data_IF_687718880572
#
_entry.id   IF_687718880572
#
_cell.length_a   1.000
_cell.length_b   1.000
_cell.length_c   1.000
_cell.angle_alpha   90.00
_cell.angle_beta   90.00
_cell.angle_gamma   90.00
#
_symmetry.space_group_name_H-M   'P 1'
#
loop_
_entity.id
_entity.type
_entity.pdbx_description
1 polymer ?
#
# COMPACT_ATOMS: atom_id res chain seq x y z
N UNK A 1 15.55 10.02 12.07
CA UNK A 1 14.54 8.21 12.45
C UNK A 1 15.69 7.20 12.49
N UNK A 2 15.83 6.60 13.54
CA UNK A 2 17.19 6.02 13.11
C UNK A 2 15.87 4.44 12.72
N UNK A 3 16.76 3.04 12.18
CA UNK A 3 15.75 1.82 11.81
C UNK A 3 15.70 1.09 13.22
N UNK A 4 16.62 1.03 14.06
CA UNK A 4 16.07 0.84 15.80
C UNK A 4 14.76 0.92 15.64
N UNK A 5 14.27 2.44 15.48
CA UNK A 5 13.01 2.88 15.63
C UNK A 5 11.78 2.48 14.71
N UNK A 6 11.89 1.60 14.30
CA UNK A 6 11.00 0.73 12.95
C UNK A 6 10.23 -0.59 13.29
N UNK A 7 9.27 -1.17 13.31
CA UNK A 7 8.54 -2.47 13.49
C UNK A 7 8.08 -2.71 12.35
N UNK A 8 8.12 -4.29 12.12
CA UNK A 8 7.94 -4.63 10.85
C UNK A 8 6.57 -4.62 10.99
N UNK A 9 5.76 -4.93 9.91
CA UNK A 9 4.38 -4.41 9.80
C UNK A 9 3.84 -5.55 8.47
N UNK A 10 2.90 -5.89 8.58
CA UNK A 10 2.30 -6.67 7.88
C UNK A 10 1.09 -5.80 6.94
N UNK A 11 1.66 -5.62 5.30
CA UNK A 11 0.56 -4.86 4.24
C UNK A 11 -0.50 -5.13 4.63
N UNK A 12 -0.96 -6.40 4.07
CA UNK A 12 -2.16 -7.40 4.47
C UNK A 12 -2.01 -7.70 5.98
N UNK A 13 -3.33 -7.15 6.73
CA UNK A 13 -3.55 -7.84 8.02
C UNK A 13 -3.59 -9.22 7.90
N UNK A 14 -2.75 -10.23 8.97
CA UNK A 14 -2.75 -11.40 9.12
C UNK A 14 -4.37 -12.04 9.69
N UNK A 15 -5.08 -11.25 10.02
CA UNK A 15 -6.39 -11.74 10.05
C UNK A 15 -7.15 -11.80 8.61
N UNK A 16 -7.00 -10.95 7.47
CA UNK A 16 -7.36 -11.08 6.50
C UNK A 16 -6.59 -12.27 5.08
N UNK A 17 -5.43 -12.70 5.94
CA UNK A 17 -5.13 -14.11 5.16
C UNK A 17 -5.09 -15.54 6.05
N UNK A 18 -6.08 -15.54 7.19
CA UNK A 18 -6.64 -16.85 7.91
C UNK A 18 -7.76 -17.35 6.65
N UNK A 19 -8.46 -16.87 5.81
CA UNK A 19 -9.58 -17.50 5.07
C UNK A 19 -9.12 -17.94 3.69
N UNK A 20 -7.61 -17.54 3.43
CA UNK A 20 -7.19 -18.45 2.50
C UNK A 20 -7.00 -20.03 2.35
N UNK A 21 -6.75 -20.15 1.06
CA UNK A 21 -7.06 -21.92 1.23
C UNK A 21 -6.02 -22.34 1.99
N UNK A 22 -6.17 -23.83 2.62
CA UNK A 22 -5.42 -24.14 3.88
C UNK A 22 -4.04 -24.72 2.76
N UNK A 23 -4.13 -24.83 1.73
CA UNK A 23 -2.54 -25.23 0.93
C UNK A 23 -1.82 -24.07 0.43
N UNK A 24 -2.52 -23.19 0.62
CA UNK A 24 -1.70 -21.74 0.68
C UNK A 24 -1.21 -21.65 1.83
N UNK A 25 -1.23 -22.00 2.57
CA UNK A 25 -0.35 -21.53 4.03
C UNK A 25 0.68 -22.37 4.37
N UNK A 26 0.74 -24.07 3.57
CA UNK A 26 1.13 -24.79 4.04
C UNK A 26 2.60 -24.35 2.21
N UNK A 27 2.45 -24.01 1.60
CA UNK A 27 3.50 -23.50 0.75
C UNK A 27 4.04 -22.29 1.14
N UNK A 28 3.33 -21.07 1.28
CA UNK A 28 3.35 -19.93 1.63
C UNK A 28 3.74 -18.77 2.97
N UNK A 29 4.78 -18.61 3.16
CA UNK A 29 4.47 -18.23 4.75
C UNK A 29 3.65 -17.04 5.39
N UNK A 30 3.17 -17.06 6.08
CA UNK A 30 2.22 -15.41 6.17
C UNK A 30 2.70 -14.36 6.12
N UNK A 31 4.25 -14.30 5.94
CA UNK A 31 5.07 -12.94 6.05
C UNK A 31 5.33 -13.17 4.27
N UNK A 32 5.41 -13.99 3.42
CA UNK A 32 5.13 -13.83 1.87
C UNK A 32 3.72 -13.21 1.40
N UNK A 33 2.67 -13.77 2.11
CA UNK A 33 1.53 -13.85 1.28
C UNK A 33 0.55 -12.48 2.09
N UNK A 34 1.46 -11.47 2.85
CA UNK A 34 1.00 -10.47 3.49
C UNK A 34 2.12 -9.15 2.95
N UNK A 35 3.13 -9.41 2.31
CA UNK A 35 3.91 -8.80 2.34
C UNK A 35 4.47 -8.02 3.40
N UNK A 36 5.25 -7.40 3.63
CA UNK A 36 6.20 -7.08 4.98
C UNK A 36 7.07 -5.54 4.67
N UNK A 37 6.50 -4.71 5.25
CA UNK A 37 6.81 -3.67 5.58
C UNK A 37 7.68 -2.78 6.99
N UNK A 38 8.36 -1.53 6.74
CA UNK A 38 8.08 -1.12 8.05
C UNK A 38 7.91 0.23 8.67
N UNK A 39 7.35 -0.05 9.36
CA UNK A 39 6.17 1.24 10.04
C UNK A 39 7.37 1.78 11.52
N UNK A 40 6.63 3.16 11.62
CA UNK A 40 7.55 3.68 13.03
C UNK A 40 6.70 3.19 13.93
N UNK A 41 7.36 2.20 14.89
CA UNK A 41 7.46 1.67 16.70
C UNK A 41 7.19 2.98 17.55
N UNK A 42 7.90 4.07 17.83
CA UNK A 42 7.61 4.84 18.33
C UNK A 42 6.24 5.36 18.98
N UNK A 43 5.95 6.14 19.65
CA UNK A 43 5.27 7.25 20.07
C UNK A 43 4.78 8.01 18.33
N UNK A 44 3.33 8.04 17.99
CA UNK A 44 2.98 8.95 17.04
C UNK A 44 2.24 9.99 17.70
N UNK A 45 3.04 10.90 17.02
CA UNK A 45 1.90 12.48 17.42
C UNK A 45 1.41 13.26 16.12
N UNK A 46 0.38 13.78 16.38
CA UNK A 46 -0.41 14.18 14.83
C UNK A 46 -0.33 15.87 15.27
N UNK A 47 0.03 17.09 15.16
CA UNK A 47 -0.48 18.47 15.17
C UNK A 47 -0.56 19.04 17.08
N UNK A 48 0.71 17.98 17.56
CA UNK A 48 0.85 18.20 19.14
C UNK A 48 0.14 17.12 19.52
N UNK A 49 -0.49 16.67 19.27
CA UNK A 49 -1.56 15.55 19.90
C UNK A 49 -0.81 14.22 19.67
N UNK A 50 -0.78 13.17 21.04
CA UNK A 50 -0.59 12.21 20.93
C UNK A 50 -1.91 11.40 21.04
N UNK A 51 -1.44 10.75 19.34
CA UNK A 51 -2.72 9.83 18.50
C UNK A 51 -2.22 8.16 18.76
N UNK A 52 -1.19 7.94 19.16
CA UNK A 52 -0.33 5.78 19.44
C UNK A 52 0.29 6.13 19.84
N UNK A 53 0.18 5.45 21.50
CA UNK A 53 1.57 5.07 22.15
C UNK A 53 1.87 4.37 21.46
N UNK A 54 1.69 3.03 20.74
CA UNK A 54 2.17 2.31 20.45
C UNK A 54 2.81 2.44 18.84
N UNK A 55 2.80 3.51 18.14
CA UNK A 55 3.36 4.03 16.90
C UNK A 55 2.12 3.93 15.90
N UNK A 56 2.92 3.51 14.56
CA UNK A 56 2.24 3.53 13.24
C UNK A 56 1.55 2.10 12.86
N UNK A 57 2.19 1.02 13.20
CA UNK A 57 1.52 -0.16 13.09
C UNK A 57 0.32 -0.31 14.05
N UNK A 58 0.43 0.12 15.40
CA UNK A 58 -0.96 0.28 16.34
C UNK A 58 -1.98 0.58 16.14
N UNK A 59 -1.92 1.88 15.28
CA UNK A 59 -2.59 2.70 14.64
C UNK A 59 -3.42 2.62 13.55
N UNK A 60 -2.40 2.16 12.43
CA UNK A 60 -3.00 1.55 11.59
C UNK A 60 -3.58 0.08 11.58
N UNK A 61 -3.51 -0.48 12.58
CA UNK A 61 -4.17 -2.04 13.09
C UNK A 61 -5.93 -1.62 13.27
N UNK A 62 -5.94 -0.56 14.31
CA UNK A 62 -7.16 -0.07 14.73
C UNK A 62 -7.47 0.42 13.77
N UNK A 63 -7.35 1.15 13.15
CA UNK A 63 -8.45 2.14 12.12
C UNK A 63 -8.43 1.56 10.69
N UNK A 64 -7.64 0.63 10.05
CA UNK A 64 -7.98 0.47 8.98
C UNK A 64 -8.17 -1.44 8.83
N UNK A 65 -7.82 -2.14 9.74
CA UNK A 65 -6.92 -3.08 9.41
C UNK A 65 -8.51 -4.17 9.12
N UNK A 66 -9.31 -3.67 9.37
CA UNK A 66 -11.40 -4.29 9.46
C UNK A 66 -11.44 -3.77 7.95
N UNK A 67 -11.36 -2.88 7.36
CA UNK A 67 -12.11 -2.49 6.01
C UNK A 67 -10.76 -3.08 4.96
N UNK A 68 -9.78 -3.57 5.16
CA UNK A 68 -8.60 -4.58 4.87
C UNK A 68 -9.17 -6.07 4.64
N UNK A 69 -9.67 -6.56 5.75
CA UNK A 69 -9.95 -7.78 5.79
C UNK A 69 -11.20 -8.00 5.05
N UNK A 70 -12.07 -7.07 4.81
CA UNK A 70 -13.60 -7.46 4.36
C UNK A 70 -12.97 -6.98 2.94
N UNK A 71 -12.04 -6.39 2.09
CA UNK A 71 -11.28 -6.49 1.02
C UNK A 71 -10.87 -7.89 0.51
N UNK A 72 -10.51 -8.50 1.22
CA UNK A 72 -9.54 -9.66 0.86
C UNK A 72 -9.85 -10.83 0.69
N UNK A 73 -10.80 -10.53 2.11
CA UNK A 73 -11.39 -11.96 1.92
C UNK A 73 -13.01 -12.61 0.94
N UNK A 74 -12.34 -13.28 0.20
CA UNK A 74 -13.25 -14.14 -1.07
C UNK A 74 -14.35 -13.93 -0.77
N UNK A 75 -15.49 -14.27 0.18
CA UNK A 75 -16.84 -14.22 1.00
C UNK A 75 -17.12 -13.39 1.38
N UNK A 76 -16.55 -11.93 1.11
CA UNK A 76 -16.95 -10.83 1.96
C UNK A 76 -17.02 -10.07 0.72
N UNK A 77 -18.86 -10.12 0.05
CA UNK A 77 -19.10 -9.11 -0.58
C UNK A 77 -19.54 -7.67 -0.28
N UNK A 78 -18.97 -6.78 -0.11
CA UNK A 78 -18.34 -5.87 -0.07
C UNK A 78 -19.79 -5.40 -0.39
N UNK A 79 -21.04 -5.20 -0.03
CA UNK A 79 -22.06 -4.34 -0.49
C UNK A 79 -22.17 -3.41 -0.63
N UNK A 80 -21.65 -2.05 0.06
CA UNK A 80 -21.14 -0.57 -0.06
C UNK A 80 -19.60 -0.32 0.56
N UNK A 81 -18.51 0.17 -1.09
CA UNK A 81 -17.61 0.25 -0.34
C UNK A 81 -17.46 1.84 0.26
N UNK A 82 -17.62 1.74 1.62
CA UNK A 82 -17.63 3.22 2.75
C UNK A 82 -16.01 4.14 1.92
N UNK A 83 -15.97 5.17 2.66
CA UNK A 83 -15.03 6.14 2.55
C UNK A 83 -13.41 5.21 3.09
N UNK A 84 -13.68 4.80 4.50
CA UNK A 84 -13.12 3.85 4.96
C UNK A 84 -12.27 2.65 3.96
N UNK A 85 -13.23 2.18 3.29
CA UNK A 85 -11.97 1.06 2.32
C UNK A 85 -11.71 1.39 1.04
N UNK A 86 -11.82 2.38 0.65
CA UNK A 86 -10.74 3.38 0.04
C UNK A 86 -9.81 3.74 0.26
N UNK A 87 -9.88 4.66 1.52
CA UNK A 87 -8.69 5.07 2.26
C UNK A 87 -7.93 3.86 2.44
N UNK A 88 -8.25 2.49 2.86
CA UNK A 88 -7.58 1.95 3.23
C UNK A 88 -6.37 1.30 2.35
N UNK A 89 -7.32 1.43 0.79
CA UNK A 89 -6.85 0.98 -0.57
C UNK A 89 -5.23 1.46 -0.56
N UNK A 90 -5.70 2.96 -0.32
CA UNK A 90 -4.87 3.91 -0.23
C UNK A 90 -3.39 3.39 -0.06
N UNK A 91 -3.76 3.12 2.18
CA UNK A 91 -3.03 2.70 2.61
C UNK A 91 -1.92 1.60 2.40
N UNK A 92 -3.23 0.77 1.73
CA UNK A 92 -2.05 -0.34 1.19
C UNK A 92 -1.17 -0.02 -0.10
N UNK A 93 -1.64 0.82 -0.73
CA UNK A 93 -1.13 1.15 -1.99
C UNK A 93 0.16 2.36 -1.90
N UNK A 94 0.06 2.68 -0.72
CA UNK A 94 1.14 3.49 -0.29
C UNK A 94 2.29 2.78 0.34
N UNK A 95 1.95 1.72 1.20
CA UNK A 95 2.84 0.58 2.09
C UNK A 95 3.24 -0.16 0.87
N UNK A 96 2.88 -0.64 -0.01
CA UNK A 96 3.32 -1.62 -0.87
C UNK A 96 4.63 -0.60 -1.71
N UNK A 97 3.90 0.33 -2.60
CA UNK A 97 4.98 1.35 -3.08
C UNK A 97 5.94 1.50 -2.20
N UNK A 98 6.29 1.62 -0.67
CA UNK A 98 7.43 2.13 0.13
C UNK A 98 7.95 0.82 0.34
N UNK A 99 7.02 -0.35 0.26
CA UNK A 99 7.97 -1.61 0.06
C UNK A 99 9.50 -1.71 -1.14
N UNK A 100 8.96 -1.58 -2.01
CA UNK A 100 8.90 -1.96 -3.60
C UNK A 100 10.77 -0.82 -4.25
N UNK A 101 9.35 0.30 -3.19
CA UNK A 101 10.82 1.86 -3.96
C UNK A 101 11.19 2.44 -2.34
N UNK A 102 10.89 1.83 -1.22
CA UNK A 102 11.59 3.33 -0.21
C UNK A 102 11.16 4.59 -0.48
N UNK A 103 12.29 5.28 0.53
CA UNK A 103 11.82 5.92 0.88
C UNK A 103 11.67 7.23 -0.32
N UNK A 104 11.59 7.16 -1.14
CA UNK A 104 11.88 8.01 -2.17
C UNK A 104 10.36 8.41 -2.48
N UNK A 105 9.24 7.18 -2.05
CA UNK A 105 7.89 7.81 -2.06
C UNK A 105 6.76 8.82 -1.10
N UNK A 106 7.93 8.04 0.20
CA UNK A 106 7.69 8.86 1.36
C UNK A 106 8.12 10.05 1.44
N UNK A 107 9.28 10.33 0.87
CA UNK A 107 9.99 11.96 0.95
C UNK A 107 9.44 13.33 0.14
N UNK A 108 8.39 12.38 -0.84
CA UNK A 108 7.63 13.42 -1.25
C UNK A 108 6.61 14.07 -0.88
N UNK A 109 6.81 15.27 -1.41
CA UNK A 109 5.14 15.87 -0.78
C UNK A 109 3.61 15.68 -1.17
N UNK A 110 3.83 14.70 -2.20
CA UNK A 110 2.60 13.36 -2.38
C UNK A 110 2.63 11.98 -1.38
N UNK A 111 4.22 12.03 -0.83
CA UNK A 111 4.49 10.94 0.15
C UNK A 111 3.78 11.70 1.55
N UNK A 112 3.18 12.56 1.66
CA UNK A 112 3.47 13.46 2.83
C UNK A 112 1.71 13.45 2.45
N UNK A 113 1.08 14.01 0.93
CA UNK A 113 -0.80 13.86 1.37
C UNK A 113 -0.96 12.24 1.47
N UNK A 114 -0.03 11.75 0.96
CA UNK A 114 -0.61 10.00 1.50
C UNK A 114 -0.25 9.70 2.86
N UNK A 115 0.29 10.53 3.57
CA UNK A 115 0.60 10.67 5.10
C UNK A 115 -0.78 10.76 5.56
N UNK A 116 -1.62 11.87 5.41
CA UNK A 116 -2.65 12.70 5.80
C UNK A 116 -3.86 11.46 5.70
N UNK A 117 -3.87 10.41 4.52
CA UNK A 117 -4.84 9.77 5.10
C UNK A 117 -5.10 8.56 6.10
N UNK A 118 -3.62 8.51 6.69
CA UNK A 118 -4.24 8.31 8.55
C UNK A 118 -4.28 8.67 9.24
N UNK A 119 -4.31 10.32 8.68
CA UNK A 119 -4.82 11.16 9.85
C UNK A 119 -6.16 11.97 9.89
N UNK A 120 -6.80 11.85 8.03
CA UNK A 120 -7.99 12.94 8.03
C UNK A 120 -8.18 12.05 6.62
N UNK A 121 -9.25 11.06 6.77
CA UNK A 121 -9.63 10.65 5.47
C UNK A 121 -10.65 11.17 4.79
N UNK A 122 -11.34 11.92 5.18
CA UNK A 122 -12.31 12.59 4.49
C UNK A 122 -11.79 13.83 3.47
N UNK A 123 -11.01 14.45 4.25
CA UNK A 123 -9.98 15.93 3.41
C UNK A 123 -9.05 14.86 2.64
N UNK A 124 -8.86 13.92 3.25
CA UNK A 124 -7.36 13.55 1.90
C UNK A 124 -8.23 12.76 0.53
N UNK A 125 -9.22 12.01 0.75
CA UNK A 125 -10.45 11.65 -0.65
C UNK A 125 -10.88 12.54 -1.39
N UNK A 126 -10.92 13.54 -1.03
CA UNK A 126 -11.53 15.36 -1.71
C UNK A 126 -10.35 15.95 -2.35
N UNK A 127 -9.25 15.72 -1.78
CA UNK A 127 -7.71 15.72 -2.50
C UNK A 127 -7.04 14.68 -3.37
N UNK A 128 -7.35 13.52 -3.47
CA UNK A 128 -7.49 12.17 -4.57
C UNK A 128 -7.89 12.81 -6.03
N UNK A 129 -7.31 12.76 -7.04
CA UNK A 129 -8.07 12.51 -8.29
C UNK A 129 -9.59 11.36 -8.36
N UNK A 130 -9.87 12.36 -9.04
CA UNK A 130 -11.01 11.29 -9.32
C UNK A 130 -11.01 9.93 -9.83
N UNK A 131 -10.29 9.50 -10.90
CA UNK A 131 -9.69 8.23 -11.77
C UNK A 131 -9.12 7.29 -10.43
N UNK A 132 -8.52 8.14 -9.37
CA UNK A 132 -7.92 7.03 -8.68
C UNK A 132 -9.05 6.39 -7.45
N UNK A 133 -9.82 7.21 -7.60
CA UNK A 133 -11.59 6.99 -6.46
C UNK A 133 -11.91 5.49 -7.23
N UNK A 134 -11.49 4.95 -7.99
CA UNK A 134 -12.09 3.65 -8.14
C UNK A 134 -11.15 2.43 -7.84
N UNK A 135 -11.51 1.51 -7.60
CA UNK A 135 -11.17 0.44 -7.49
C UNK A 135 -12.07 -0.81 -8.51
N UNK A 136 -11.50 -1.87 -8.71
CA UNK A 136 -12.13 -3.35 -9.79
C UNK A 136 -11.80 -4.20 -8.70
N UNK A 137 -12.69 -4.39 -8.07
CA UNK A 137 -12.82 -6.00 -7.48
C UNK A 137 -13.27 -7.02 -8.45
N UNK A 138 -12.63 -8.29 -8.55
CA UNK A 138 -12.55 -9.28 -9.06
C UNK A 138 -12.67 -10.48 -8.21
N UNK A 139 -13.14 -12.11 -9.00
CA UNK A 139 -12.76 -13.22 -7.84
C UNK A 139 -11.29 -13.59 -7.97
N UNK A 140 -10.64 -13.54 -6.96
CA UNK A 140 -9.66 -14.66 -7.22
C UNK A 140 -9.91 -16.58 -7.40
N UNK A 141 -8.91 -16.82 -7.52
CA UNK A 141 -8.95 -18.53 -7.53
C UNK A 141 -9.27 -18.80 -5.63
N UNK A 142 -10.44 -19.86 -5.76
CA UNK A 142 -10.96 -20.69 -4.79
C UNK A 142 -9.70 -21.52 -3.83
N UNK A 143 -9.10 -22.40 -4.78
CA UNK A 143 -8.03 -23.22 -4.56
C UNK A 143 -6.55 -22.92 -5.06
N UNK A 144 -5.89 -23.39 -4.45
CA UNK A 144 -4.55 -23.09 -5.12
C UNK A 144 -3.68 -24.07 -5.87
N UNK A 145 -3.61 -23.80 -6.94
CA UNK A 145 -2.42 -24.05 -7.70
C UNK A 145 -1.48 -23.85 -8.27
N UNK A 146 0.03 -24.79 -8.80
CA UNK A 146 1.16 -24.29 -9.14
C UNK A 146 1.13 -23.21 -10.11
N UNK A 147 0.44 -23.12 -11.14
CA UNK A 147 0.04 -22.25 -11.51
C UNK A 147 -0.14 -21.01 -11.07
N UNK A 148 -0.62 -20.73 -10.22
CA UNK A 148 -0.77 -18.98 -9.37
C UNK A 148 -0.07 -19.27 -8.46
N UNK A 149 1.55 -19.60 -8.02
CA UNK A 149 2.46 -19.36 -7.85
C UNK A 149 1.98 -17.39 -7.14
N UNK A 150 2.33 -16.96 -8.60
CA UNK A 150 2.40 -14.89 -7.85
C UNK A 150 1.72 -14.44 -7.34
N UNK A 151 -0.04 -14.90 -7.56
CA UNK A 151 -0.89 -14.59 -6.70
C UNK A 151 -0.96 -14.79 -5.34
N UNK A 152 -0.05 -15.98 -5.23
CA UNK A 152 -0.42 -16.42 -3.43
C UNK A 152 0.98 -15.99 -2.90
N UNK A 153 2.29 -15.95 -3.74
CA UNK A 153 3.29 -15.88 -3.30
C UNK A 153 3.89 -14.23 -3.06
N UNK A 154 3.70 -13.23 -3.99
CA UNK A 154 3.58 -11.83 -4.15
C UNK A 154 2.32 -10.87 -4.11
N UNK A 155 2.25 -10.65 -3.05
CA UNK A 155 0.51 -9.72 -2.57
C UNK A 155 0.51 -8.86 -3.32
N UNK A 156 1.63 -8.13 -4.10
CA UNK A 156 1.51 -6.67 -4.90
C UNK A 156 1.84 -7.08 -5.94
N UNK A 157 1.42 -6.34 -6.95
CA UNK A 157 2.11 -6.04 -8.47
C UNK A 157 1.59 -4.83 -8.43
N UNK A 158 2.69 -3.91 -8.70
CA UNK A 158 3.15 -2.48 -9.52
C UNK A 158 3.33 -2.30 -10.45
N UNK A 159 2.73 -1.37 -11.45
CA UNK A 159 2.84 -0.63 -12.38
C UNK A 159 2.74 0.65 -12.49
N UNK A 160 3.66 1.48 -12.60
CA UNK A 160 3.76 2.86 -12.74
C UNK A 160 3.71 3.25 -14.07
N UNK A 161 2.70 4.07 -14.18
CA UNK A 161 2.15 5.36 -15.35
C UNK A 161 2.43 6.63 -14.73
N UNK A 162 2.71 7.40 -15.70
CA UNK A 162 3.11 8.59 -15.92
C UNK A 162 2.49 8.97 -14.36
N UNK A 163 1.69 9.27 -13.95
CA UNK A 163 1.07 10.04 -12.20
C UNK A 163 0.19 9.44 -11.71
N UNK A 164 0.86 7.98 -12.01
CA UNK A 164 -0.26 7.12 -11.61
C UNK A 164 0.47 5.36 -11.04
N UNK A 165 0.47 4.79 -9.66
CA UNK A 165 0.91 3.79 -9.53
C UNK A 165 -0.52 2.87 -9.75
N UNK A 166 -0.43 2.06 -10.72
CA UNK A 166 -1.36 0.61 -10.91
C UNK A 166 -1.23 -0.34 -9.62
N UNK A 167 -1.85 -0.47 -8.94
CA UNK A 167 -1.48 -1.84 -7.37
C UNK A 167 -2.59 -2.59 -7.60
N UNK A 168 -2.16 -3.49 -8.28
CA UNK A 168 -2.34 -5.28 -8.25
C UNK A 168 -2.82 -5.70 -6.33
N UNK A 169 -3.47 -5.99 -6.09
CA UNK A 169 -3.86 -7.07 -5.21
C UNK A 169 -4.34 -7.93 -4.89
N UNK A 170 -4.16 -9.41 -5.07
CA UNK A 170 -5.05 -10.30 -5.27
C UNK A 170 -6.33 -9.84 -6.34
N UNK A 171 -7.43 -10.24 -6.10
CA UNK A 171 -8.24 -10.22 -6.94
C UNK A 171 -8.68 -8.57 -7.20
N UNK A 172 -8.43 -7.56 -6.66
CA UNK A 172 -8.03 -5.87 -6.88
C UNK A 172 -7.44 -5.17 -7.37
N UNK A 173 -8.06 -4.30 -7.88
CA UNK A 173 -6.77 -3.08 -9.30
C UNK A 173 -7.03 -2.05 -8.66
N UNK A 174 -6.36 -1.38 -8.18
CA UNK A 174 -7.12 0.42 -7.94
C UNK A 174 -5.75 0.83 -8.10
N UNK A 175 -5.62 2.76 -8.60
CA UNK A 175 -4.81 3.14 -8.81
C UNK A 175 -4.43 4.02 -7.63
N UNK A 176 -3.01 4.23 -7.55
CA UNK A 176 -2.90 5.07 -6.31
C UNK A 176 -1.64 6.38 -7.02
N UNK A 177 -2.12 7.94 -6.88
CA UNK A 177 -1.97 8.65 -6.92
C UNK A 177 0.02 9.05 -6.90
N UNK A 178 0.96 9.40 -7.73
CA UNK A 178 2.16 9.65 -7.51
C UNK A 178 2.89 10.77 -8.08
N UNK A 179 3.52 11.66 -7.37
CA UNK A 179 4.44 12.62 -8.22
C UNK A 179 5.82 12.15 -8.04
N UNK A 180 6.18 12.95 -9.02
CA UNK A 180 8.23 13.49 -9.05
C UNK A 180 8.67 14.95 -8.66
N UNK A 181 7.44 15.90 -8.97
CA UNK A 181 8.46 16.42 -8.01
C UNK A 181 7.16 17.08 -6.69
N UNK A 182 8.06 16.97 -5.88
CA UNK A 182 7.58 17.02 -4.35
C UNK A 182 7.05 18.36 -4.08
N UNK A 183 6.92 19.38 -5.04
CA UNK A 183 6.10 20.66 -4.74
C UNK A 183 4.78 20.81 -5.13
N UNK A 184 4.56 19.63 -6.01
CA UNK A 184 3.36 19.57 -6.86
C UNK A 184 2.39 18.84 -5.94
N UNK A 185 1.27 19.12 -5.23
CA UNK A 185 0.30 18.60 -5.36
C UNK A 185 -0.38 17.42 -6.17
N UNK A 186 -1.40 16.72 -5.90
CA UNK A 186 -1.43 15.03 -6.38
C UNK A 186 -2.39 15.84 -7.20
N UNK A 187 -3.32 16.70 -7.23
CA UNK A 187 -4.71 17.36 -7.61
C UNK A 187 -3.72 17.85 -9.03
N UNK A 188 -2.55 18.01 -9.15
CA UNK A 188 -1.88 18.68 -10.22
C UNK A 188 -1.00 18.61 -10.98
N UNK A 189 -1.63 17.14 -12.07
CA UNK A 189 -0.97 15.98 -13.49
C UNK A 189 0.11 16.97 -14.14
N UNK A 190 1.24 17.13 -13.84
CA UNK A 190 2.27 17.33 -14.74
C UNK A 190 2.92 16.13 -15.51
N UNK A 191 3.52 16.50 -16.82
CA UNK A 191 3.89 15.18 -17.24
C UNK A 191 5.47 15.06 -16.08
N UNK A 192 6.06 13.55 -16.32
CA UNK A 192 6.58 13.00 -16.09
C UNK A 192 8.49 13.19 -16.35
N UNK A 193 8.65 14.11 -17.24
CA UNK A 193 9.46 15.00 -17.60
C UNK A 193 9.95 14.53 -18.96
N UNK A 194 10.40 15.31 -19.91
CA UNK A 194 11.44 14.78 -21.58
C UNK A 194 12.57 13.55 -21.18
N UNK A 195 12.40 12.99 -22.32
CA UNK A 195 13.20 11.80 -22.12
C UNK A 195 14.79 11.95 -22.10
N UNK A 196 15.38 13.17 -21.71
CA UNK A 196 17.06 13.27 -21.61
C UNK A 196 17.63 13.19 -20.26
N UNK A 197 17.24 13.18 -19.54
CA UNK A 197 17.56 12.81 -17.88
C UNK A 197 17.36 11.50 -16.71
N UNK A 198 17.62 10.55 -17.88
CA UNK A 198 17.72 9.09 -16.90
C UNK A 198 18.87 8.53 -16.45
N UNK A 199 19.31 9.56 -15.15
CA UNK A 199 20.55 8.69 -14.55
C UNK A 199 20.22 7.75 -13.78
N UNK A 200 20.05 6.38 -13.69
CA UNK A 200 20.62 5.31 -13.46
C UNK A 200 21.70 5.13 -12.52
N UNK A 201 21.78 4.74 -11.22
CA UNK A 201 23.04 3.78 -11.14
C UNK A 201 23.03 2.32 -11.23
N UNK A 202 23.75 1.63 -12.09
CA UNK A 202 23.62 0.11 -12.35
C UNK A 202 24.96 -0.38 -11.37
N UNK A 203 24.18 -1.46 -10.57
CA UNK A 203 24.92 -2.07 -9.76
C UNK A 203 24.91 -3.44 -10.21
N UNK A 204 24.73 -3.64 -11.44
CA UNK A 204 25.00 -5.26 -12.14
C UNK A 204 26.53 -5.74 -11.92
N UNK A 205 27.42 -4.47 -12.10
CA UNK A 205 28.95 -4.73 -12.44
C UNK A 205 29.55 -4.59 -10.61
N UNK A 206 29.07 -4.84 -9.52
CA UNK A 206 29.58 -4.89 -7.97
C UNK A 206 29.43 -6.39 -7.81
N UNK A 207 30.06 -7.77 -8.51
CA UNK A 207 30.33 -9.02 -8.13
C UNK A 207 32.01 -8.69 -8.68
N UNK A 208 32.66 -9.12 -7.64
CA UNK A 208 34.11 -9.38 -7.49
C UNK A 208 34.26 -10.47 -6.31
#
# INVERSE_FOLDING_TARGET
>A
MSFEEMTVEHILPKRALKSDHRTVSEVYSINQRSGLTLLCGKMLSYKGKQISAKGCNSWKGRHFDKYLEEQVQPHTRVRKLHTGHQVALFILGYLALYRRYGYQVALTKAGALCRQQFFNPRDFLNQVPKACQFAFMGSGPLEYTPEEKEYWGEPFDISIMKDLALIRMRSSVFYVPISRDPRIPLATSIPYAPSKYVFRADFSTLVE
#
